data_IF_273336795414
#
_entry.id   IF_273336795414
#
_cell.length_a   1.000
_cell.length_b   1.000
_cell.length_c   1.000
_cell.angle_alpha   90.00
_cell.angle_beta   90.00
_cell.angle_gamma   90.00
#
_symmetry.space_group_name_H-M   'P 1'
#
loop_
_entity.id
_entity.type
_entity.pdbx_description
1 polymer ?
#
# COMPACT_ATOMS: atom_id res chain seq x y z
N UNK A 1 28.88 48.45 -11.44
CA UNK A 1 30.10 47.82 -12.07
C UNK A 1 29.42 46.51 -11.27
N UNK A 2 29.45 45.55 -12.22
CA UNK A 2 28.75 44.43 -12.34
C UNK A 2 29.89 43.25 -12.49
N UNK A 3 29.59 42.23 -11.30
CA UNK A 3 30.68 41.06 -10.30
C UNK A 3 30.82 40.49 -11.60
N UNK A 4 32.28 40.24 -12.16
CA UNK A 4 32.44 39.23 -13.50
C UNK A 4 32.48 37.96 -13.05
N UNK A 5 32.13 37.09 -11.61
CA UNK A 5 32.51 35.76 -11.30
C UNK A 5 31.16 34.88 -10.91
N UNK A 6 30.07 35.20 -11.90
CA UNK A 6 29.02 34.31 -11.79
C UNK A 6 28.86 33.55 -13.15
N UNK A 7 29.32 32.31 -13.21
CA UNK A 7 29.08 31.48 -14.51
C UNK A 7 27.61 32.25 -15.63
N UNK A 8 28.06 32.81 -16.55
CA UNK A 8 27.11 33.14 -17.78
C UNK A 8 26.49 31.70 -17.87
N UNK A 9 25.35 31.36 -17.41
CA UNK A 9 24.42 30.37 -18.16
C UNK A 9 23.74 31.26 -19.57
N UNK A 10 24.25 30.31 -20.64
CA UNK A 10 23.76 30.92 -21.72
C UNK A 10 21.97 31.23 -21.09
N UNK A 11 21.29 31.82 -22.27
CA UNK A 11 19.56 32.06 -22.07
C UNK A 11 19.26 30.81 -22.31
N UNK A 12 18.35 30.14 -21.70
CA UNK A 12 17.66 29.00 -22.04
C UNK A 12 16.99 28.69 -23.38
N UNK A 13 16.69 30.51 -23.81
CA UNK A 13 15.62 30.69 -25.02
C UNK A 13 16.56 30.39 -26.38
N UNK A 14 17.88 30.65 -26.59
CA UNK A 14 18.73 30.43 -27.29
C UNK A 14 19.27 29.37 -27.44
N UNK A 15 19.43 28.30 -26.71
CA UNK A 15 19.72 27.07 -26.64
C UNK A 15 18.27 26.29 -27.26
N UNK A 16 17.34 26.46 -27.08
CA UNK A 16 16.09 25.91 -27.34
C UNK A 16 16.48 24.72 -28.37
N UNK A 17 17.06 23.05 -28.35
CA UNK A 17 17.13 22.17 -29.50
C UNK A 17 15.79 22.15 -29.78
N UNK A 18 15.26 22.45 -30.71
CA UNK A 18 13.51 21.93 -31.72
C UNK A 18 13.58 20.76 -31.87
N UNK A 19 12.79 19.33 -31.65
CA UNK A 19 12.19 18.29 -32.14
C UNK A 19 11.08 18.28 -32.68
N UNK A 20 11.12 18.97 -33.79
CA UNK A 20 9.51 19.11 -34.06
C UNK A 20 8.75 20.49 -33.74
N UNK A 21 7.43 20.22 -33.28
CA UNK A 21 7.02 21.20 -32.65
C UNK A 21 6.92 20.98 -30.60
N UNK A 22 8.17 20.03 -30.26
CA UNK A 22 9.00 19.80 -29.11
C UNK A 22 10.10 20.82 -28.88
N UNK A 23 9.74 21.41 -27.79
CA UNK A 23 11.09 21.89 -26.80
C UNK A 23 11.78 20.35 -26.21
N UNK A 24 13.18 20.31 -26.49
CA UNK A 24 14.06 19.35 -26.06
C UNK A 24 15.00 19.80 -25.09
N UNK A 25 15.25 20.99 -24.72
CA UNK A 25 15.93 21.76 -24.18
C UNK A 25 15.74 21.78 -22.71
N UNK A 26 14.70 21.40 -22.18
CA UNK A 26 14.15 21.38 -20.79
C UNK A 26 14.36 19.62 -20.35
N UNK A 27 15.00 19.94 -19.41
CA UNK A 27 15.27 18.53 -18.84
C UNK A 27 14.06 17.56 -18.54
N UNK A 28 12.52 18.00 -18.29
CA UNK A 28 11.75 18.23 -18.22
C UNK A 28 10.94 17.29 -19.51
N UNK A 29 10.86 17.67 -20.55
CA UNK A 29 10.75 17.47 -22.16
C UNK A 29 11.57 16.43 -22.98
N UNK A 30 12.51 15.98 -21.90
CA UNK A 30 13.54 14.82 -22.36
C UNK A 30 12.62 13.48 -22.86
N UNK A 31 11.56 13.24 -21.35
CA UNK A 31 11.01 11.87 -21.35
C UNK A 31 9.48 12.14 -22.13
N UNK A 32 9.36 10.81 -22.79
CA UNK A 32 7.99 10.69 -23.37
C UNK A 32 6.71 11.55 -22.33
N UNK A 33 5.38 11.87 -23.08
CA UNK A 33 4.23 12.19 -22.23
C UNK A 33 3.72 10.92 -21.56
N UNK A 34 4.52 9.43 -21.63
CA UNK A 34 3.79 8.79 -21.01
C UNK A 34 4.33 8.05 -20.04
N UNK A 35 6.17 9.00 -19.80
CA UNK A 35 7.06 8.51 -18.58
C UNK A 35 6.92 10.07 -17.64
N UNK A 36 6.27 9.63 -17.15
CA UNK A 36 6.44 10.31 -15.51
C UNK A 36 6.80 9.50 -14.70
N UNK A 37 8.44 10.54 -14.39
CA UNK A 37 9.64 10.46 -14.16
C UNK A 37 9.96 9.94 -12.35
N UNK A 38 8.29 10.62 -12.28
CA UNK A 38 7.86 10.74 -10.92
C UNK A 38 7.16 10.10 -10.40
N UNK A 39 6.20 9.16 -10.82
CA UNK A 39 5.08 8.79 -10.54
C UNK A 39 5.46 7.15 -9.62
N UNK A 40 6.07 7.73 -8.65
CA UNK A 40 6.57 6.72 -7.13
C UNK A 40 4.80 6.47 -6.84
N UNK A 41 4.34 5.24 -6.56
CA UNK A 41 3.29 5.19 -6.02
C UNK A 41 3.40 5.63 -4.80
N UNK A 42 1.67 6.38 -4.70
CA UNK A 42 1.90 7.24 -2.89
C UNK A 42 0.79 5.99 -1.98
N UNK A 43 1.02 5.25 -0.88
CA UNK A 43 0.26 4.64 -0.42
C UNK A 43 -1.31 5.15 0.13
N UNK A 44 -2.06 5.17 -0.15
CA UNK A 44 -3.34 5.21 -0.11
C UNK A 44 -3.81 4.26 1.85
N UNK A 45 -4.37 4.91 2.54
CA UNK A 45 -4.57 4.30 3.82
C UNK A 45 -5.89 3.21 3.59
N UNK A 46 -6.95 4.15 3.22
CA UNK A 46 -7.58 3.40 2.98
C UNK A 46 -8.37 1.80 1.79
N UNK A 47 -7.47 2.13 0.91
CA UNK A 47 -7.00 1.34 -0.47
C UNK A 47 -6.78 -0.10 0.53
N UNK A 48 -5.45 0.04 1.53
CA UNK A 48 -5.05 -0.82 2.36
C UNK A 48 -5.34 -1.05 3.18
N UNK A 49 -6.23 -0.70 3.88
CA UNK A 49 -7.31 -1.19 5.00
C UNK A 49 -8.10 -1.87 4.57
N UNK A 50 -9.20 -1.13 3.64
CA UNK A 50 -10.30 -2.18 2.72
C UNK A 50 -9.45 -3.68 2.10
N UNK A 51 -8.48 -3.60 1.50
CA UNK A 51 -7.94 -4.51 0.85
C UNK A 51 -7.37 -6.19 1.89
N UNK A 52 -6.63 -5.22 3.38
CA UNK A 52 -6.26 -5.97 4.02
C UNK A 52 -7.87 -7.03 5.11
N UNK A 53 -8.83 -6.10 5.02
CA UNK A 53 -10.20 -6.29 5.89
C UNK A 53 -11.06 -7.61 4.47
N UNK A 54 -10.69 -7.53 3.59
CA UNK A 54 -11.23 -7.87 2.06
C UNK A 54 -10.37 -9.49 2.51
N UNK A 55 -9.51 -9.24 2.26
CA UNK A 55 -7.77 -10.73 2.18
C UNK A 55 -8.56 -11.34 3.56
N UNK A 56 -8.52 -10.19 4.63
CA UNK A 56 -8.78 -11.46 6.13
C UNK A 56 -10.04 -12.15 5.80
N UNK A 57 -11.15 -11.29 5.67
CA UNK A 57 -12.68 -11.78 5.33
C UNK A 57 -12.94 -13.77 4.51
N UNK A 58 -12.23 -13.30 3.66
CA UNK A 58 -11.96 -14.57 2.57
C UNK A 58 -11.71 -15.62 3.07
N UNK A 59 -10.13 -15.42 3.45
CA UNK A 59 -9.18 -16.03 3.80
C UNK A 59 -9.50 -16.85 5.59
N UNK A 60 -10.22 -16.48 6.43
CA UNK A 60 -10.73 -17.25 7.92
C UNK A 60 -12.02 -17.61 7.32
N UNK A 61 -12.68 -17.65 6.68
CA UNK A 61 -13.51 -18.23 6.05
C UNK A 61 -13.90 -19.45 5.41
N UNK A 62 -12.75 -18.92 4.27
CA UNK A 62 -12.66 -20.40 3.61
C UNK A 62 -11.59 -21.34 4.60
N UNK A 63 -11.00 -20.74 5.57
CA UNK A 63 -10.20 -21.62 6.26
C UNK A 63 -11.27 -22.80 7.43
N UNK A 64 -12.36 -22.09 7.71
CA UNK A 64 -12.95 -22.45 8.61
C UNK A 64 -14.36 -22.97 8.02
N UNK A 65 -14.30 -23.19 7.10
CA UNK A 65 -14.90 -23.70 5.94
C UNK A 65 -14.23 -25.54 5.77
N UNK A 66 -12.93 -24.86 5.21
CA UNK A 66 -12.13 -26.41 5.21
C UNK A 66 -11.83 -27.57 6.47
N UNK A 67 -11.70 -26.39 7.33
CA UNK A 67 -11.53 -27.31 8.51
C UNK A 67 -12.75 -27.43 9.47
N UNK A 68 -13.99 -27.30 9.07
CA UNK A 68 -15.28 -28.08 9.85
C UNK A 68 -15.16 -28.77 10.50
N UNK A 69 -14.41 -30.00 10.40
CA UNK A 69 -14.60 -31.26 10.89
C UNK A 69 -13.46 -31.65 11.44
N UNK A 70 -12.68 -30.63 11.23
CA UNK A 70 -11.13 -30.30 12.53
C UNK A 70 -11.13 -29.86 13.45
N UNK A 71 -10.26 -30.12 14.29
CA UNK A 71 -10.15 -30.26 15.73
C UNK A 71 -10.38 -28.62 15.82
N UNK A 72 -11.08 -27.48 17.16
CA UNK A 72 -11.24 -26.36 16.83
C UNK A 72 -9.94 -25.25 16.80
N UNK A 73 -8.95 -25.73 17.89
CA UNK A 73 -7.56 -25.16 17.95
C UNK A 73 -6.63 -25.30 17.11
N UNK A 74 -6.78 -26.16 15.87
CA UNK A 74 -6.15 -25.74 15.13
C UNK A 74 -6.80 -24.62 13.92
N UNK A 75 -7.51 -24.58 13.88
CA UNK A 75 -8.68 -23.75 13.38
C UNK A 75 -8.50 -22.43 14.12
N UNK A 76 -8.65 -22.02 15.25
CA UNK A 76 -8.48 -21.01 16.38
C UNK A 76 -6.91 -20.50 15.89
N UNK A 77 -5.76 -21.24 16.10
CA UNK A 77 -4.55 -20.70 15.65
C UNK A 77 -4.08 -20.84 14.17
N UNK A 78 -4.65 -21.12 13.04
CA UNK A 78 -4.84 -21.43 11.46
C UNK A 78 -5.04 -19.44 11.26
N UNK A 79 -6.23 -19.60 11.66
CA UNK A 79 -6.87 -17.56 11.42
C UNK A 79 -6.13 -17.14 12.18
N UNK A 80 -5.70 -17.38 13.47
CA UNK A 80 -4.94 -16.28 14.34
C UNK A 80 -3.80 -15.89 13.38
N UNK A 81 -3.04 -16.77 12.87
CA UNK A 81 -1.77 -16.66 12.77
C UNK A 81 -2.00 -15.64 10.92
N UNK A 82 -3.26 -16.35 10.09
CA UNK A 82 -3.66 -15.36 9.13
C UNK A 82 -3.99 -14.05 9.49
N UNK A 83 -4.50 -13.77 10.55
CA UNK A 83 -4.61 -12.39 10.95
C UNK A 83 -3.71 -11.64 11.82
N UNK A 84 -2.67 -11.79 12.19
CA UNK A 84 -1.41 -11.80 12.56
C UNK A 84 -0.86 -11.13 11.36
N UNK A 85 -0.78 -12.38 10.11
CA UNK A 85 -0.16 -11.75 8.98
C UNK A 85 -0.17 -10.90 8.07
N UNK A 86 -1.94 -10.83 8.30
CA UNK A 86 -2.18 -9.93 7.46
C UNK A 86 -1.69 -8.30 7.69
N UNK A 87 -2.26 -7.81 9.16
CA UNK A 87 -2.20 -6.84 10.19
C UNK A 87 -0.60 -6.50 9.88
N UNK A 88 0.78 -7.24 9.30
CA UNK A 88 1.90 -7.43 9.39
C UNK A 88 2.45 -6.70 8.12
N UNK A 89 1.54 -7.63 7.10
CA UNK A 89 1.62 -6.95 5.35
C UNK A 89 0.88 -5.58 5.31
N UNK A 90 -0.09 -5.91 6.20
CA UNK A 90 -1.00 -3.85 5.98
C UNK A 90 -0.42 -2.97 5.66
N UNK A 91 1.00 -3.04 7.45
CA UNK A 91 1.85 -2.12 8.17
C UNK A 91 2.92 -1.88 6.60
N UNK A 92 3.45 -2.86 6.75
CA UNK A 92 4.83 -2.60 5.36
C UNK A 92 4.08 -1.87 4.17
N UNK A 93 3.20 -1.83 3.95
CA UNK A 93 2.01 -1.51 2.22
C UNK A 93 2.24 -0.33 2.42
N UNK A 94 1.91 0.49 3.82
CA UNK A 94 1.18 1.64 3.35
C UNK A 94 0.96 2.01 4.93
N UNK A 95 0.13 1.51 6.03
CA UNK A 95 -0.29 1.80 7.14
C UNK A 95 0.85 2.20 8.35
N UNK A 96 1.88 1.76 8.12
CA UNK A 96 2.75 1.71 8.82
C UNK A 96 2.59 3.69 8.77
N UNK A 97 2.61 4.49 7.59
CA UNK A 97 2.89 5.73 7.35
C UNK A 97 1.56 6.69 7.97
N UNK A 98 0.76 5.74 7.77
CA UNK A 98 -0.20 6.43 8.17
C UNK A 98 -1.18 7.13 9.59
N UNK A 99 -1.88 8.03 10.02
CA UNK A 99 -2.26 7.77 11.22
C UNK A 99 -2.26 6.75 12.10
N UNK A 100 -2.20 6.98 13.45
CA UNK A 100 -2.27 5.81 14.33
C UNK A 100 -4.11 5.10 14.12
N UNK A 101 -4.94 6.08 14.10
CA UNK A 101 -5.80 5.62 14.36
C UNK A 101 -6.26 4.13 13.14
N UNK A 102 -5.73 4.56 11.87
CA UNK A 102 -6.06 3.98 10.37
C UNK A 102 -5.14 1.94 11.43
N UNK A 103 -4.15 2.47 12.04
CA UNK A 103 -3.82 0.88 12.63
C UNK A 103 -4.69 0.27 13.48
N UNK A 104 -4.93 1.11 14.69
CA UNK A 104 -6.14 1.12 15.84
C UNK A 104 -7.48 0.21 14.98
N UNK A 105 -7.58 0.82 14.16
CA UNK A 105 -9.21 0.75 12.77
C UNK A 105 -8.72 -0.60 12.91
N UNK A 106 -7.80 -1.21 12.06
CA UNK A 106 -7.27 -2.22 11.64
C UNK A 106 -7.45 -3.27 12.08
N UNK A 107 -6.16 -2.93 13.50
CA UNK A 107 -6.34 -4.19 14.24
C UNK A 107 -8.10 -4.73 15.26
N UNK A 108 -8.77 -3.31 15.18
CA UNK A 108 -10.18 -4.03 15.83
C UNK A 108 -10.91 -4.22 14.97
N UNK A 109 -11.08 -4.28 13.25
CA UNK A 109 -11.49 -4.66 12.51
C UNK A 109 -11.45 -6.19 12.16
N UNK A 110 -9.82 -6.75 12.54
CA UNK A 110 -9.33 -8.37 12.05
C UNK A 110 -9.37 -8.83 13.08
N UNK A 111 -9.17 -8.29 14.35
CA UNK A 111 -9.68 -9.11 15.85
C UNK A 111 -11.29 -9.01 15.90
N UNK A 112 -12.33 -8.26 15.07
CA UNK A 112 -13.42 -9.16 15.42
C UNK A 112 -13.66 -9.90 14.72
N UNK A 113 -13.19 -10.26 12.91
CA UNK A 113 -13.54 -11.65 12.43
C UNK A 113 -12.68 -12.43 12.86
N UNK A 114 -11.76 -12.94 13.53
CA UNK A 114 -11.13 -13.84 14.00
C UNK A 114 -12.25 -13.97 15.23
N UNK A 115 -12.75 -13.20 15.84
CA UNK A 115 -13.04 -13.71 17.11
C UNK A 115 -14.35 -14.27 16.78
N UNK A 116 -15.35 -13.96 15.89
CA UNK A 116 -16.34 -14.25 15.10
C UNK A 116 -16.30 -15.91 14.40
N UNK A 117 -14.95 -15.86 13.90
CA UNK A 117 -14.81 -17.13 13.90
C UNK A 117 -14.47 -18.37 15.10
N UNK A 118 -13.18 -17.83 16.11
CA UNK A 118 -13.14 -18.27 17.12
C UNK A 118 -14.63 -18.81 17.91
N UNK A 119 -15.73 -17.76 17.90
CA UNK A 119 -16.60 -18.20 18.36
C UNK A 119 -17.15 -19.23 17.83
N UNK A 120 -17.56 -19.08 16.15
CA UNK A 120 -18.58 -20.44 15.29
C UNK A 120 -17.41 -21.53 15.60
N UNK A 121 -16.15 -21.65 16.05
CA UNK A 121 -15.70 -22.78 16.33
C UNK A 121 -15.36 -23.49 17.53
N UNK A 122 -16.59 -22.45 18.24
CA UNK A 122 -16.50 -23.11 20.02
C UNK A 122 -17.19 -24.62 19.84
N UNK A 123 -17.52 -24.92 19.53
CA UNK A 123 -18.23 -26.37 19.69
C UNK A 123 -17.28 -27.26 19.61
N UNK A 124 -16.43 -27.03 18.77
CA UNK A 124 -15.20 -28.38 18.47
C UNK A 124 -14.38 -27.92 19.16
N UNK A 125 -13.78 -27.38 20.23
CA UNK A 125 -12.68 -26.57 20.95
C UNK A 125 -12.67 -27.54 21.96
#
# INVERSE_FOLDING_TARGET
>A
MRDEREPRYPDPKEEDIMAGDRRLSRPDSSLPDWYISDASYRPIPIAWFAAAVLIQAVAVYAVFFVLIDANGWITVGLTGLISAGIYLWSLERGLASAGSGWRIALAIVLAMQFVLVAMGTSPRL
#
